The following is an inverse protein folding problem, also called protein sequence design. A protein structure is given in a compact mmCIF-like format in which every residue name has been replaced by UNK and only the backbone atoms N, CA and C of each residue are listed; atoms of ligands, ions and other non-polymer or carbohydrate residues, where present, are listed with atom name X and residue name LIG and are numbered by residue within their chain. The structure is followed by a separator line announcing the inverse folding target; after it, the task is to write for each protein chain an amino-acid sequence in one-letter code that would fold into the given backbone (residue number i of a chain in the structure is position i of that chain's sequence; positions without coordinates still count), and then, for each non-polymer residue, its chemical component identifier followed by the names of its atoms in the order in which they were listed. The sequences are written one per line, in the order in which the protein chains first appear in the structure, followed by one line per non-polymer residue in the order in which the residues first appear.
data_IF_139004867671
#
_entry.id   IF_139004867671
#
_cell.length_a   1.000
_cell.length_b   1.000
_cell.length_c   1.000
_cell.angle_alpha   90.00
_cell.angle_beta   90.00
_cell.angle_gamma   90.00
#
_symmetry.space_group_name_H-M   'P 1'
#
loop_
_entity.id
_entity.type
_entity.pdbx_description
1 polymer ?
#
# COMPACT_ATOMS: atom_id res chain seq x y z
N UNK A 1 -10.29 49.78 -29.93
CA UNK A 1 -11.71 49.58 -30.38
C UNK A 1 -12.37 49.03 -29.10
N UNK A 2 -13.24 49.67 -28.61
CA UNK A 2 -14.08 49.64 -27.86
C UNK A 2 -13.81 48.53 -26.42
N UNK A 3 -13.85 49.49 -25.26
CA UNK A 3 -14.91 48.43 -24.33
C UNK A 3 -16.05 48.48 -24.20
N UNK A 4 -16.60 47.56 -23.90
CA UNK A 4 -18.00 47.16 -23.35
C UNK A 4 -18.21 46.38 -21.98
N UNK A 5 -18.48 46.92 -21.16
CA UNK A 5 -19.07 46.54 -19.79
C UNK A 5 -20.77 46.48 -20.00
N UNK A 6 -21.55 44.98 -19.56
CA UNK A 6 -22.27 45.23 -19.32
C UNK A 6 -23.19 44.27 -17.95
N UNK A 7 -23.70 45.35 -17.35
CA UNK A 7 -24.30 45.01 -16.24
C UNK A 7 -25.67 44.30 -16.41
N UNK A 8 -26.23 43.38 -15.93
CA UNK A 8 -27.56 43.24 -16.20
C UNK A 8 -28.36 42.55 -14.67
N UNK A 9 -28.74 43.32 -13.82
CA UNK A 9 -29.37 42.87 -12.59
C UNK A 9 -30.81 41.93 -13.02
N UNK A 10 -31.31 41.19 -12.57
CA UNK A 10 -32.53 40.73 -12.31
C UNK A 10 -33.12 39.88 -10.76
N UNK A 11 -33.30 40.85 -9.80
CA UNK A 11 -34.10 40.73 -8.42
C UNK A 11 -35.37 40.04 -8.74
N UNK A 12 -36.09 38.64 -8.06
CA UNK A 12 -37.30 38.61 -7.66
C UNK A 12 -37.18 37.77 -6.46
N UNK A 13 -38.14 38.34 -5.47
CA UNK A 13 -38.39 37.57 -4.20
C UNK A 13 -39.79 36.65 -4.52
N UNK A 14 -39.78 35.39 -3.66
CA UNK A 14 -40.96 35.22 -3.01
C UNK A 14 -40.48 34.14 -1.67
N UNK A 15 -41.01 34.52 -0.73
CA UNK A 15 -41.55 34.13 0.63
C UNK A 15 -42.42 32.76 0.19
N UNK A 16 -42.37 31.54 1.40
CA UNK A 16 -43.42 30.62 1.71
C UNK A 16 -43.70 29.95 2.93
N UNK A 17 -44.26 30.40 4.08
CA UNK A 17 -44.00 30.16 5.22
C UNK A 17 -45.13 28.95 5.53
N UNK A 18 -44.69 28.09 6.56
CA UNK A 18 -45.10 27.14 7.37
C UNK A 18 -45.86 26.00 7.11
N UNK A 19 -45.40 24.69 7.69
CA UNK A 19 -46.38 23.48 8.38
C UNK A 19 -45.36 23.47 9.67
N UNK A 20 -46.13 23.50 10.56
CA UNK A 20 -45.45 22.53 12.27
C UNK A 20 -46.35 21.58 12.09
N UNK A 21 -46.26 20.43 12.04
CA UNK A 21 -46.82 19.34 12.44
C UNK A 21 -45.96 18.31 13.67
N UNK A 22 -46.51 18.02 14.45
CA UNK A 22 -46.41 17.45 15.65
C UNK A 22 -46.47 15.92 15.39
N UNK A 23 -45.45 15.27 15.76
CA UNK A 23 -45.62 13.85 16.74
C UNK A 23 -44.90 13.59 18.21
N UNK A 24 -45.29 13.18 18.72
CA UNK A 24 -44.13 12.89 19.72
C UNK A 24 -44.65 11.34 19.96
N UNK A 25 -43.14 10.30 19.52
CA UNK A 25 -42.98 9.32 20.61
C UNK A 25 -41.45 8.80 20.48
N UNK A 26 -41.44 8.58 21.82
CA UNK A 26 -40.31 8.44 22.79
C UNK A 26 -40.73 6.85 22.75
N UNK A 27 -39.58 6.21 21.83
CA UNK A 27 -40.20 4.73 22.42
C UNK A 27 -38.30 4.43 22.11
N UNK A 28 -37.61 4.38 23.17
CA UNK A 28 -36.74 3.18 23.56
C UNK A 28 -35.22 3.71 23.62
N UNK A 29 -34.46 3.81 24.25
CA UNK A 29 -33.21 4.45 24.18
C UNK A 29 -32.16 3.61 24.05
N UNK A 30 -30.77 4.13 22.94
CA UNK A 30 -29.34 3.77 23.92
C UNK A 30 -29.23 2.58 24.09
N UNK A 31 -28.16 1.29 23.28
CA UNK A 31 -27.56 0.50 23.63
C UNK A 31 -28.05 -0.56 22.68
N UNK A 32 -27.33 -1.15 21.59
CA UNK A 32 -25.72 -0.95 21.19
C UNK A 32 -26.14 -0.73 19.50
N UNK A 33 -25.19 0.45 19.09
CA UNK A 33 -24.43 0.24 17.65
C UNK A 33 -23.73 -0.61 17.74
N UNK A 34 -23.79 -2.30 17.40
CA UNK A 34 -23.35 -3.09 16.98
C UNK A 34 -22.18 -2.25 16.19
N UNK A 35 -21.44 -1.46 16.76
CA UNK A 35 -19.63 -0.92 15.83
C UNK A 35 -18.57 -1.99 16.08
N UNK A 36 -19.34 -3.43 14.82
CA UNK A 36 -18.98 -4.15 14.24
C UNK A 36 -17.37 -4.13 13.28
N UNK A 37 -17.52 -2.48 13.14
CA UNK A 37 -16.87 -1.88 11.91
C UNK A 37 -15.38 -1.22 12.35
N UNK A 38 -14.93 -1.92 13.05
CA UNK A 38 -13.64 -0.75 14.10
C UNK A 38 -12.36 -1.93 14.32
N UNK A 39 -12.80 -3.22 14.12
CA UNK A 39 -11.30 -4.05 14.21
C UNK A 39 -10.40 -4.42 13.20
N UNK A 40 -10.96 -4.02 11.87
CA UNK A 40 -10.48 -4.09 10.54
C UNK A 40 -9.59 -3.18 10.01
N UNK A 41 -9.66 -2.02 10.52
CA UNK A 41 -8.78 -0.99 9.74
C UNK A 41 -7.25 -0.45 10.45
N UNK A 42 -6.91 -1.62 11.30
CA UNK A 42 -4.81 -1.48 10.94
C UNK A 42 -4.06 -1.85 10.00
N UNK A 43 -4.92 -2.28 9.16
CA UNK A 43 -3.98 -3.22 7.86
C UNK A 43 -4.55 -2.22 6.41
N UNK A 44 -5.68 -1.48 6.04
CA UNK A 44 -5.91 -0.68 5.41
C UNK A 44 -5.15 0.49 5.72
N UNK A 45 -4.29 0.72 4.59
CA UNK A 45 -3.94 2.14 4.88
C UNK A 45 -4.40 3.25 3.71
N UNK A 46 -4.53 4.43 4.22
CA UNK A 46 -5.19 5.78 3.79
C UNK A 46 -4.56 5.33 1.94
N UNK A 47 -5.64 5.58 0.92
CA UNK A 47 -4.98 5.67 -0.58
C UNK A 47 -4.43 4.13 -1.09
N UNK A 48 -4.64 3.39 0.03
CA UNK A 48 -4.19 1.75 -0.47
C UNK A 48 -5.31 1.25 -1.41
N UNK A 49 -4.99 0.64 -2.72
CA UNK A 49 -6.17 0.21 -3.12
C UNK A 49 -7.10 -1.35 -2.13
N UNK A 50 -6.25 -1.69 -1.32
CA UNK A 50 -6.60 -3.41 -0.43
C UNK A 50 -5.98 -3.07 0.73
N UNK A 51 -6.80 -3.72 1.68
CA UNK A 51 -5.82 -4.39 2.77
C UNK A 51 -4.72 -4.96 2.93
N UNK A 52 -3.85 -4.64 3.61
CA UNK A 52 -2.33 -5.23 3.72
C UNK A 52 -2.43 -6.86 4.59
N UNK A 53 -3.21 -8.10 3.58
CA UNK A 53 -3.47 -8.96 4.82
C UNK A 53 -3.50 -9.87 3.60
N UNK A 54 -3.36 -11.15 4.03
CA UNK A 54 -3.06 -12.76 3.11
C UNK A 54 -3.85 -12.84 2.41
N UNK A 55 -5.68 -12.44 2.73
CA UNK A 55 -6.85 -12.30 1.74
C UNK A 55 -6.79 -11.67 0.58
N UNK A 56 -6.01 -10.80 0.95
CA UNK A 56 -5.96 -9.84 -0.52
C UNK A 56 -4.18 -10.31 -1.08
N UNK A 57 -3.53 -11.06 -0.67
CA UNK A 57 -2.20 -11.19 -1.50
C UNK A 57 -2.15 -11.21 -3.02
N UNK A 58 -3.22 -11.70 -3.94
CA UNK A 58 -3.33 -11.98 -5.07
C UNK A 58 -4.03 -10.58 -5.33
N UNK A 59 -4.51 -10.34 -4.67
CA UNK A 59 -5.38 -8.92 -5.39
C UNK A 59 -3.70 -7.74 -5.18
N UNK A 60 -3.03 -8.18 -4.40
CA UNK A 60 -1.92 -7.10 -4.00
C UNK A 60 -0.85 -7.46 -5.16
N UNK A 61 -0.66 -8.12 -5.20
CA UNK A 61 0.55 -9.03 -6.52
C UNK A 61 -0.25 -8.30 -8.04
N UNK A 62 -1.58 -8.36 -7.52
CA UNK A 62 -2.17 -7.65 -9.24
C UNK A 62 -1.84 -6.15 -9.22
N UNK A 63 -1.48 -5.52 -8.49
CA UNK A 63 -1.18 -4.12 -8.44
C UNK A 63 -0.06 -3.82 -9.65
N UNK A 64 -0.29 -4.09 -10.63
CA UNK A 64 0.45 -3.41 -11.13
C UNK A 64 1.51 -4.44 -12.35
N UNK A 65 2.48 -4.85 -13.32
CA UNK A 65 3.11 -5.72 -13.64
C UNK A 65 4.42 -5.99 -13.16
N UNK A 66 4.57 -7.34 -13.27
CA UNK A 66 5.55 -7.47 -12.58
C UNK A 66 5.82 -8.06 -10.98
N UNK A 67 4.75 -8.06 -10.55
CA UNK A 67 4.35 -8.34 -8.83
C UNK A 67 4.51 -9.97 -8.35
N UNK A 68 5.58 -10.64 -9.22
CA UNK A 68 5.51 -12.03 -8.74
C UNK A 68 5.99 -12.31 -7.78
N UNK A 69 6.08 -13.50 -7.33
CA UNK A 69 6.56 -14.43 -5.97
C UNK A 69 7.53 -15.28 -6.76
N UNK A 70 8.85 -15.79 -6.42
CA UNK A 70 9.40 -16.97 -6.47
C UNK A 70 8.97 -17.88 -6.96
N UNK A 71 9.17 -19.05 -7.39
CA UNK A 71 8.31 -20.07 -7.68
C UNK A 71 8.30 -21.00 -6.53
N UNK A 72 6.90 -21.35 -5.98
CA UNK A 72 6.62 -22.45 -4.84
C UNK A 72 6.76 -21.70 -3.68
N UNK A 73 6.91 -19.99 -3.69
CA UNK A 73 7.16 -19.36 -2.21
C UNK A 73 6.39 -19.70 -1.38
N UNK A 74 6.17 -19.34 0.31
CA UNK A 74 5.57 -19.66 1.27
C UNK A 74 5.54 -17.93 1.28
N UNK A 75 4.56 -17.24 1.40
CA UNK A 75 4.00 -16.29 2.10
C UNK A 75 3.76 -16.28 3.68
N UNK A 76 4.55 -15.85 4.38
CA UNK A 76 4.51 -15.54 5.94
C UNK A 76 3.82 -14.70 6.02
N UNK A 77 3.66 -13.39 6.14
CA UNK A 77 3.03 -11.94 6.35
C UNK A 77 2.82 -11.02 5.38
N UNK A 78 1.46 -10.03 5.68
CA UNK A 78 1.51 -8.92 4.32
C UNK A 78 1.09 -8.43 5.21
N UNK A 79 2.26 -7.03 5.32
CA UNK A 79 2.05 -6.06 6.78
C UNK A 79 2.00 -4.36 5.72
N UNK A 80 1.41 -3.65 6.13
CA UNK A 80 1.45 -2.37 5.12
C UNK A 80 2.60 -1.28 5.28
N UNK A 81 3.39 -0.77 4.26
CA UNK A 81 4.65 -0.30 4.69
C UNK A 81 4.62 1.33 5.08
N UNK A 82 4.16 1.31 6.17
CA UNK A 82 3.67 2.64 6.97
C UNK A 82 4.84 3.87 6.97
N UNK A 83 5.61 3.54 7.06
CA UNK A 83 7.27 4.69 7.09
C UNK A 83 7.55 5.36 5.46
N UNK A 84 7.45 4.40 4.47
CA UNK A 84 6.82 4.59 3.55
C UNK A 84 5.67 5.77 2.99
N UNK A 85 4.85 5.44 4.29
CA UNK A 85 3.34 6.33 3.90
C UNK A 85 3.55 7.55 4.57
N UNK A 86 4.31 7.53 5.42
CA UNK A 86 4.27 8.52 6.40
C UNK A 86 5.37 9.98 5.69
N UNK A 87 6.43 9.38 4.82
CA UNK A 87 7.37 10.12 4.47
C UNK A 87 6.95 10.93 2.82
N UNK A 88 5.80 9.85 2.33
CA UNK A 88 5.33 10.30 0.60
C UNK A 88 3.79 10.72 1.13
N UNK A 89 3.30 11.87 1.25
CA UNK A 89 2.19 12.20 1.03
C UNK A 89 1.29 11.58 -0.09
N UNK A 90 0.05 11.01 0.26
CA UNK A 90 -0.38 9.65 -0.21
C UNK A 90 0.02 9.15 -1.13
N UNK A 91 1.50 8.30 -0.71
CA UNK A 91 2.51 7.02 -0.48
C UNK A 91 1.40 6.29 -0.16
N UNK A 92 1.66 4.76 -0.46
CA UNK A 92 1.19 3.85 0.00
C UNK A 92 1.97 2.53 0.00
N UNK A 93 2.42 1.56 0.55
CA UNK A 93 3.24 0.15 0.10
C UNK A 93 2.42 -0.97 0.98
N UNK A 94 2.90 -2.50 0.58
CA UNK A 94 2.73 -3.69 1.20
C UNK A 94 4.42 -3.98 1.04
N UNK A 95 4.59 -4.82 2.16
CA UNK A 95 5.42 -5.43 2.49
C UNK A 95 5.30 -7.25 2.61
N UNK A 96 5.67 -7.82 1.80
CA UNK A 96 5.23 -9.13 1.59
C UNK A 96 6.09 -10.36 2.08
N UNK A 97 6.40 -10.92 3.06
CA UNK A 97 7.36 -11.57 3.53
C UNK A 97 6.85 -12.96 2.76
N UNK A 98 8.07 -13.61 2.39
CA UNK A 98 7.91 -15.36 2.12
C UNK A 98 9.31 -16.14 2.20
N UNK A 99 9.33 -17.25 2.08
CA UNK A 99 10.26 -17.95 2.21
C UNK A 99 10.40 -18.93 0.64
N UNK A 100 11.20 -18.97 0.27
CA UNK A 100 11.41 -19.98 -1.11
C UNK A 100 13.25 -20.36 -1.13
N UNK A 101 12.86 -21.37 -2.05
CA UNK A 101 14.74 -21.90 -2.09
C UNK A 101 15.18 -20.78 -3.05
N UNK A 102 16.92 -21.53 -2.58
CA UNK A 102 18.05 -20.90 -3.45
C UNK A 102 17.73 -20.37 -5.09
N UNK A 103 17.36 -21.88 -5.23
CA UNK A 103 17.22 -21.94 -6.64
C UNK A 103 16.01 -20.98 -7.39
N UNK A 104 14.96 -20.94 -6.79
CA UNK A 104 13.78 -20.42 -6.93
C UNK A 104 14.44 -18.31 -6.99
N UNK A 105 14.53 -18.46 -5.64
CA UNK A 105 14.82 -17.27 -5.82
C UNK A 105 15.82 -15.99 -6.69
N UNK A 106 17.15 -17.05 -7.26
CA UNK A 106 18.08 -16.91 -7.99
C UNK A 106 17.59 -17.08 -9.65
N UNK A 107 16.46 -17.72 -9.86
CA UNK A 107 15.54 -17.63 -11.20
C UNK A 107 14.59 -16.83 -11.33
N UNK A 108 14.18 -16.42 -10.01
CA UNK A 108 13.34 -15.12 -9.56
C UNK A 108 14.22 -14.01 -10.07
N UNK A 109 14.91 -13.27 -9.60
CA UNK A 109 16.29 -12.17 -9.41
C UNK A 109 17.00 -12.56 -11.37
N UNK A 110 16.97 -13.80 -11.55
CA UNK A 110 17.88 -13.88 -12.76
C UNK A 110 16.54 -13.27 -14.14
N UNK A 111 15.12 -13.36 -14.04
CA UNK A 111 13.82 -12.97 -14.93
C UNK A 111 13.88 -11.42 -14.48
N UNK A 112 13.96 -11.18 -13.39
CA UNK A 112 13.04 -10.10 -13.15
C UNK A 112 13.71 -8.61 -13.06
N UNK A 113 15.03 -8.86 -12.34
CA UNK A 113 16.21 -7.57 -12.27
C UNK A 113 16.80 -7.37 -13.10
N UNK A 114 16.87 -5.88 -13.45
CA UNK A 114 18.10 -5.70 -14.31
C UNK A 114 19.56 -6.48 -13.39
N UNK A 115 19.26 -6.59 -12.39
CA UNK A 115 21.01 -7.29 -12.29
C UNK A 115 20.77 -9.12 -12.02
N UNK A 116 22.37 -9.54 -12.79
CA UNK A 116 21.95 -10.68 -12.54
C UNK A 116 22.12 -11.09 -11.36
N UNK A 117 21.92 -12.57 -11.05
CA UNK A 117 21.69 -13.00 -9.48
C UNK A 117 22.94 -13.71 -9.13
N UNK A 118 24.11 -13.65 -10.16
CA UNK A 118 26.09 -13.33 -9.39
C UNK A 118 26.20 -12.15 -8.64
N UNK A 119 25.10 -11.07 -9.42
CA UNK A 119 25.23 -10.20 -7.88
C UNK A 119 25.02 -10.38 -6.69
N UNK A 120 24.26 -11.30 -6.31
CA UNK A 120 23.52 -11.60 -5.35
C UNK A 120 24.82 -11.70 -3.90
N UNK A 121 25.56 -12.17 -4.81
CA UNK A 121 27.38 -12.94 -3.88
C UNK A 121 27.74 -12.15 -3.85
N UNK A 122 28.17 -11.20 -4.89
CA UNK A 122 29.11 -10.25 -4.91
C UNK A 122 29.41 -8.99 -4.31
N UNK A 123 28.00 -8.67 -4.09
CA UNK A 123 28.02 -7.11 -3.21
C UNK A 123 27.06 -7.08 -2.69
N UNK A 124 28.05 -6.46 -0.77
CA UNK A 124 26.35 -6.08 0.06
C UNK A 124 25.70 -4.73 -0.29
N UNK A 125 24.36 -5.10 -1.27
CA UNK A 125 23.73 -4.11 -1.86
C UNK A 125 22.67 -3.71 -1.17
N UNK A 126 22.48 -3.29 0.44
CA UNK A 126 21.72 -2.64 1.14
C UNK A 126 22.56 -1.54 1.06
N UNK A 127 22.14 -0.55 0.50
CA UNK A 127 21.55 1.01 0.16
C UNK A 127 20.61 1.84 0.46
N UNK A 128 21.24 2.07 2.13
CA UNK A 128 19.50 2.01 3.13
C UNK A 128 19.36 3.60 2.15
N UNK A 129 19.93 4.35 1.30
CA UNK A 129 19.21 5.00 0.85
C UNK A 129 18.01 4.46 -0.42
N UNK A 130 18.42 3.72 -0.75
CA UNK A 130 17.02 2.84 -1.95
C UNK A 130 16.08 2.64 -1.34
N UNK A 131 14.61 3.58 -1.12
CA UNK A 131 13.86 3.46 -0.81
C UNK A 131 13.32 1.96 -1.35
N UNK A 132 12.01 1.87 0.13
CA UNK A 132 11.46 0.53 0.05
C UNK A 132 12.33 -0.45 1.09
N UNK A 133 12.78 0.11 2.23
CA UNK A 133 13.97 -0.86 2.72
C UNK A 133 13.37 0.25 4.42
N UNK A 134 12.33 0.90 4.32
CA UNK A 134 12.59 1.81 5.76
C UNK A 134 11.21 1.07 6.71
N UNK A 135 10.35 -0.13 6.24
CA UNK A 135 9.87 -0.21 6.89
C UNK A 135 10.03 -1.71 6.73
N UNK A 136 11.44 -2.18 6.70
CA UNK A 136 12.11 -3.83 6.69
C UNK A 136 13.25 -3.72 8.00
N UNK A 137 12.70 -4.64 9.07
CA UNK A 137 14.03 -4.68 10.24
C UNK A 137 15.38 -5.06 9.34
N UNK A 138 16.13 -4.27 8.78
CA UNK A 138 17.46 -4.55 7.84
C UNK A 138 18.36 -5.09 9.44
N UNK A 139 18.27 -4.94 10.41
CA UNK A 139 19.29 -4.91 11.73
C UNK A 139 19.26 -6.39 12.30
N UNK A 140 17.72 -7.43 11.76
CA UNK A 140 17.74 -8.24 12.02
C UNK A 140 17.82 -9.42 10.66
N UNK A 141 18.30 -8.76 9.69
CA UNK A 141 18.21 -9.81 8.60
C UNK A 141 20.27 -9.97 8.21
N UNK A 142 20.30 -11.37 8.30
CA UNK A 142 21.60 -11.35 8.19
C UNK A 142 22.04 -11.25 6.39
N UNK A 143 23.18 -10.32 6.39
CA UNK A 143 23.84 -10.12 5.45
C UNK A 143 22.80 -9.91 4.06
N UNK A 144 22.22 -8.57 4.30
CA UNK A 144 20.89 -8.13 3.55
C UNK A 144 21.62 -8.07 1.88
N UNK A 145 20.36 -8.43 1.10
CA UNK A 145 20.68 -8.16 0.10
C UNK A 145 19.33 -7.44 -0.64
N UNK A 146 19.26 -5.92 -1.27
CA UNK A 146 18.17 -5.78 -1.64
C UNK A 146 18.76 -5.06 -3.16
N UNK A 147 17.63 -5.30 -4.11
CA UNK A 147 17.06 -4.99 -5.36
C UNK A 147 16.03 -4.30 -6.14
N UNK A 148 15.94 -3.10 -7.00
CA UNK A 148 14.73 -3.07 -7.31
C UNK A 148 14.49 -3.02 -8.30
N UNK A 149 12.42 -3.26 -8.63
CA UNK A 149 12.27 -3.61 -9.86
C UNK A 149 10.87 -2.87 -10.13
N UNK A 150 11.03 -1.71 -11.14
CA UNK A 150 9.56 -1.09 -11.45
C UNK A 150 9.45 -0.20 -10.05
N UNK A 151 8.36 -0.22 -9.39
CA UNK A 151 7.65 0.16 -8.29
C UNK A 151 7.58 -0.86 -7.04
N UNK A 152 8.80 -1.79 -7.39
CA UNK A 152 8.73 -2.47 -6.48
C UNK A 152 10.34 -2.89 -5.83
N UNK A 153 10.33 -3.21 -4.61
CA UNK A 153 11.95 -3.69 -4.14
C UNK A 153 11.96 -4.93 -3.36
N UNK A 154 13.00 -5.47 -3.74
CA UNK A 154 13.14 -7.12 -3.29
C UNK A 154 14.04 -7.44 -2.52
N UNK A 155 14.16 -7.66 -0.98
CA UNK A 155 15.16 -7.44 -0.05
C UNK A 155 15.13 -9.03 0.39
N UNK A 156 16.42 -9.80 0.03
CA UNK A 156 16.90 -11.15 0.79
C UNK A 156 17.92 -11.55 1.27
N UNK A 157 17.43 -12.33 2.36
CA UNK A 157 18.54 -12.53 3.45
C UNK A 157 19.39 -13.30 2.97
N UNK A 158 20.76 -13.19 3.33
CA UNK A 158 21.35 -14.57 3.05
C UNK A 158 22.09 -15.46 4.03
N UNK A 159 22.41 -16.60 4.33
CA UNK A 159 22.01 -17.91 2.66
C UNK A 159 21.00 -17.09 2.31
N UNK A 160 20.56 -17.44 1.20
CA UNK A 160 18.94 -17.49 0.60
C UNK A 160 17.84 -18.84 0.88
N UNK A 161 16.86 -18.10 1.40
CA UNK A 161 15.86 -18.41 2.45
C UNK A 161 14.33 -17.64 2.58
N UNK A 162 14.97 -16.71 3.14
CA UNK A 162 13.97 -15.60 3.25
C UNK A 162 13.67 -14.34 2.46
N UNK A 163 13.11 -13.40 2.16
CA UNK A 163 13.00 -12.56 1.12
C UNK A 163 12.02 -11.81 1.47
N UNK A 164 11.62 -10.13 1.28
CA UNK A 164 10.73 -9.28 1.31
C UNK A 164 10.24 -8.66 0.12
N UNK A 165 9.29 -8.69 -0.08
CA UNK A 165 9.23 -7.78 -1.96
C UNK A 165 7.74 -6.59 -0.92
N UNK A 166 8.94 -5.57 -1.55
CA UNK A 166 8.15 -4.53 -1.01
C UNK A 166 7.41 -3.48 -1.90
N UNK A 167 5.75 -3.63 -2.58
CA UNK A 167 5.30 -2.86 -3.74
C UNK A 167 5.23 -1.46 -2.96
N UNK A 168 5.36 -0.34 -3.81
CA UNK A 168 4.79 0.97 -3.59
C UNK A 168 4.42 1.76 -4.42
N UNK A 169 3.39 2.38 -4.37
CA UNK A 169 2.49 2.95 -4.86
C UNK A 169 1.96 4.83 -4.38
N UNK A 170 1.75 5.64 -5.39
CA UNK A 170 0.71 6.91 -4.70
C UNK A 170 -1.14 6.68 -5.11
N UNK A 171 -1.36 6.96 -4.18
CA UNK A 171 -2.73 7.47 -4.78
C UNK A 171 -2.89 8.99 -5.66
N UNK A 172 -3.68 9.00 -6.83
CA UNK A 172 -3.72 10.15 -7.99
C UNK A 172 -4.10 10.76 -7.58
#
# INVERSE_FOLDING_TARGET
MLISRRDFAIACTAGSALAVLTACSNSHGRGDAQHSASALLSNQQEGAPHPADMEHLDQILAIGDGHSLPEDAQVSSVVPATNFAKEFPGGWGYIISFTASDAAIRKYVTKYSYAPASHIEEYPTVESERGGVEDVDLDNITSPWATAFGDATLILERPLGRGWLVIRGSSR
#
